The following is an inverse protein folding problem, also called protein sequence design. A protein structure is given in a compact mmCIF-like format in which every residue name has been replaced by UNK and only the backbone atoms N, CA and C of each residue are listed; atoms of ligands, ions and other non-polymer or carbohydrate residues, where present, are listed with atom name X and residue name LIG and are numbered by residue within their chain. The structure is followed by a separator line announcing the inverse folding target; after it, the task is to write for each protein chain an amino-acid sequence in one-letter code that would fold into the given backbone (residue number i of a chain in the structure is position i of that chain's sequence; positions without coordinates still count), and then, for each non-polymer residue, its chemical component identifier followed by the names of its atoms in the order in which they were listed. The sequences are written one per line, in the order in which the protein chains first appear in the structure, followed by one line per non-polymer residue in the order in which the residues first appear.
data_IF_951774355744
#
_entry.id   IF_951774355744
#
_cell.length_a   1.000
_cell.length_b   1.000
_cell.length_c   1.000
_cell.angle_alpha   90.00
_cell.angle_beta   90.00
_cell.angle_gamma   90.00
#
_symmetry.space_group_name_H-M   'P 1'
#
loop_
_entity.id
_entity.type
_entity.pdbx_description
1 polymer ?
#
# COMPACT_ATOMS: atom_id res chain seq x y z
N UNK A 1 9.55 -1.69 8.44
CA UNK A 1 8.69 -1.52 9.78
C UNK A 1 7.88 -0.49 10.00
N UNK A 2 6.53 -0.97 10.59
CA UNK A 2 5.72 0.33 10.82
C UNK A 2 4.90 0.20 12.37
N UNK A 3 5.14 1.54 12.90
CA UNK A 3 4.18 1.34 14.53
C UNK A 3 3.25 2.47 14.68
N UNK A 4 2.14 2.04 14.98
CA UNK A 4 0.98 3.02 15.28
C UNK A 4 0.63 3.51 16.74
N UNK A 5 0.47 4.43 16.90
CA UNK A 5 -0.46 4.99 18.26
C UNK A 5 -1.26 3.75 18.65
N UNK A 6 -1.42 3.18 19.52
CA UNK A 6 -2.34 2.30 19.74
C UNK A 6 -4.09 3.19 19.65
N UNK A 7 -4.34 4.47 20.11
CA UNK A 7 -5.31 4.31 20.30
C UNK A 7 -5.88 5.21 18.85
N UNK A 8 -5.26 5.65 17.72
CA UNK A 8 -5.37 5.78 16.73
C UNK A 8 -5.69 4.74 15.98
N UNK A 9 -4.92 3.38 15.95
CA UNK A 9 -5.33 2.56 15.59
C UNK A 9 -6.69 1.70 16.16
N UNK A 10 -6.65 1.50 17.19
CA UNK A 10 -8.05 1.23 17.95
C UNK A 10 -9.25 2.15 16.86
N UNK A 11 -9.11 3.39 16.64
CA UNK A 11 -10.47 4.03 16.59
C UNK A 11 -10.74 3.97 15.33
N UNK A 12 -9.86 3.29 14.31
CA UNK A 12 -10.12 2.87 13.03
C UNK A 12 -10.34 1.53 12.99
N UNK A 13 -9.52 0.42 13.56
CA UNK A 13 -9.93 -0.95 13.82
C UNK A 13 -11.15 -1.80 13.28
N UNK A 14 -12.47 -1.14 13.59
CA UNK A 14 -13.72 -1.57 13.54
C UNK A 14 -13.83 -1.27 11.19
N UNK A 15 -13.68 -0.13 11.63
CA UNK A 15 -13.15 0.16 9.95
C UNK A 15 -12.19 -0.74 8.77
N UNK A 16 -11.26 -0.61 9.39
CA UNK A 16 -10.49 -1.72 8.71
C UNK A 16 -10.63 -3.43 8.78
N UNK A 17 -11.57 -4.13 9.72
CA UNK A 17 -11.71 -5.09 10.02
C UNK A 17 -12.95 -5.15 8.92
N UNK A 18 -14.14 -4.77 8.98
CA UNK A 18 -15.62 -4.88 8.35
C UNK A 18 -15.01 -4.37 6.74
N UNK A 19 -13.96 -4.13 5.97
CA UNK A 19 -13.75 -3.72 4.72
C UNK A 19 -14.19 -4.95 3.46
N UNK A 20 -14.79 -4.42 2.71
CA UNK A 20 -14.87 -5.02 1.26
C UNK A 20 -14.60 -4.56 0.28
N UNK A 21 -13.95 -5.24 -0.58
CA UNK A 21 -13.04 -5.20 -1.72
C UNK A 21 -13.64 -6.29 -2.90
N UNK A 22 -14.74 -5.26 -3.58
CA UNK A 22 -15.97 -5.71 -4.96
C UNK A 22 -16.65 -6.60 -4.10
N UNK A 23 -17.00 -6.21 -2.97
CA UNK A 23 -18.18 -7.59 -2.41
C UNK A 23 -17.52 -8.46 -1.60
N UNK A 24 -16.11 -8.79 -1.79
CA UNK A 24 -15.75 -9.83 -0.74
C UNK A 24 -14.86 -9.24 0.11
N UNK A 25 -15.22 -9.86 1.48
CA UNK A 25 -13.76 -9.67 2.53
C UNK A 25 -12.58 -9.29 1.97
N UNK A 26 -11.71 -8.35 2.83
CA UNK A 26 -10.16 -8.07 2.09
C UNK A 26 -9.30 -8.50 3.01
N UNK A 27 -9.10 -9.40 3.11
CA UNK A 27 -7.72 -10.30 3.08
C UNK A 27 -6.59 -10.02 2.83
N UNK A 28 -6.45 -9.34 1.72
CA UNK A 28 -5.06 -8.53 1.17
C UNK A 28 -4.93 -7.48 1.27
N UNK A 29 -3.50 -7.07 1.20
CA UNK A 29 -2.79 -5.40 1.09
C UNK A 29 -2.92 -5.16 2.41
N UNK A 30 -2.57 -5.03 3.57
CA UNK A 30 -3.30 -4.48 5.38
C UNK A 30 -2.27 -3.42 5.16
N UNK A 31 -1.37 -2.97 5.15
CA UNK A 31 -0.37 -2.38 5.35
C UNK A 31 -0.60 -0.91 5.01
N UNK A 32 -0.87 -0.84 3.48
CA UNK A 32 -1.28 0.42 2.56
C UNK A 32 -2.65 1.33 3.20
N UNK A 33 -3.48 -0.22 2.84
CA UNK A 33 -4.76 0.34 3.14
C UNK A 33 -5.16 0.75 5.04
N UNK A 34 -4.44 0.30 5.95
CA UNK A 34 -4.37 0.94 6.94
C UNK A 34 -4.06 2.41 7.07
N UNK A 35 -2.71 2.52 6.55
CA UNK A 35 -2.33 3.98 5.58
C UNK A 35 -3.11 4.65 5.48
N UNK A 36 -3.69 4.48 4.85
CA UNK A 36 -4.64 5.19 3.34
C UNK A 36 -5.92 5.77 4.85
N UNK A 37 -6.66 4.98 5.86
CA UNK A 37 -7.69 5.12 6.49
C UNK A 37 -6.83 5.95 7.27
N UNK A 38 -5.70 5.97 8.04
CA UNK A 38 -4.70 6.86 8.88
C UNK A 38 -4.94 7.95 8.42
N UNK A 39 -4.38 8.63 7.06
CA UNK A 39 -4.51 9.57 6.39
C UNK A 39 -5.57 10.03 6.23
N UNK A 40 -7.33 9.24 6.10
CA UNK A 40 -8.01 9.62 5.74
C UNK A 40 -8.69 10.37 7.30
N UNK A 41 -8.14 9.34 8.33
CA UNK A 41 -8.51 10.34 9.38
C UNK A 41 -7.60 11.33 10.28
N UNK A 42 -7.53 11.78 9.35
CA UNK A 42 -6.43 12.79 9.50
C UNK A 42 -5.11 12.73 10.14
N UNK A 43 -4.78 11.30 10.56
CA UNK A 43 -3.58 11.55 11.41
C UNK A 43 -2.29 11.58 10.41
N UNK A 44 -1.10 11.88 10.89
CA UNK A 44 0.18 11.89 10.29
C UNK A 44 0.71 10.76 9.97
N UNK A 45 1.49 10.68 9.28
CA UNK A 45 2.59 9.41 9.11
C UNK A 45 4.13 10.25 8.77
N UNK A 46 5.23 9.76 9.64
CA UNK A 46 6.59 10.01 9.72
C UNK A 46 7.37 8.62 9.64
N UNK A 47 8.53 9.17 8.68
CA UNK A 47 9.33 8.58 8.18
C UNK A 47 10.36 8.91 9.61
N UNK A 48 11.27 7.19 9.60
CA UNK A 48 12.17 7.73 10.32
C UNK A 48 13.42 7.18 10.09
N UNK A 49 14.40 7.52 9.26
CA UNK A 49 15.74 7.04 8.88
C UNK A 49 16.38 6.43 9.60
N UNK A 50 16.37 6.75 11.07
CA UNK A 50 17.15 6.21 12.17
C UNK A 50 16.79 4.78 12.28
N UNK A 51 15.94 4.43 12.02
CA UNK A 51 15.00 3.10 12.16
C UNK A 51 15.47 1.85 11.80
N UNK A 52 16.20 1.40 12.64
CA UNK A 52 16.14 -0.44 12.36
C UNK A 52 15.59 -1.63 12.65
N UNK A 53 15.45 -2.49 11.23
CA UNK A 53 14.72 -3.30 11.50
C UNK A 53 14.77 -4.25 10.19
N UNK A 54 15.39 -5.69 11.54
CA UNK A 54 16.03 -6.99 10.60
C UNK A 54 14.73 -7.30 9.99
N UNK A 55 15.37 -7.99 8.41
CA UNK A 55 14.30 -9.10 8.02
C UNK A 55 14.63 -9.70 7.47
N UNK A 56 14.08 -11.22 7.13
CA UNK A 56 14.44 -12.39 5.72
C UNK A 56 14.37 -11.67 4.92
N UNK A 57 15.14 -11.93 3.48
CA UNK A 57 14.88 -11.83 2.49
C UNK A 57 15.35 -12.80 2.03
N UNK A 58 14.57 -13.06 0.24
CA UNK A 58 14.52 -14.28 -0.79
C UNK A 58 16.54 -14.10 -1.14
N UNK A 59 16.64 -15.51 -0.79
CA UNK A 59 18.25 -15.59 -1.10
C UNK A 59 17.85 -16.30 -2.62
N UNK A 60 17.02 -16.76 -3.44
CA UNK A 60 16.58 -17.19 -4.51
C UNK A 60 15.91 -16.16 -5.49
N UNK A 61 16.01 -16.05 -7.09
CA UNK A 61 15.93 -15.27 -7.95
C UNK A 61 14.21 -15.57 -7.91
N UNK A 62 13.56 -17.31 -7.87
CA UNK A 62 12.37 -17.20 -8.28
C UNK A 62 11.47 -17.30 -6.84
N UNK A 63 12.51 -17.04 -5.67
CA UNK A 63 11.20 -16.43 -4.41
C UNK A 63 11.21 -14.81 -4.87
N UNK A 64 12.33 -14.33 -5.10
CA UNK A 64 11.91 -13.18 -5.55
C UNK A 64 11.13 -12.47 -6.17
N UNK A 65 11.29 -12.84 -7.45
CA UNK A 65 9.75 -13.14 -8.73
C UNK A 65 8.56 -12.99 -8.05
N UNK A 66 8.81 -14.29 -7.44
CA UNK A 66 7.36 -14.27 -6.57
C UNK A 66 6.69 -13.32 -5.75
N UNK A 67 7.51 -12.69 -5.03
CA UNK A 67 7.45 -11.93 -3.92
C UNK A 67 7.16 -10.31 -4.71
N UNK A 68 7.81 -10.31 -5.84
CA UNK A 68 7.52 -8.91 -6.60
C UNK A 68 6.19 -9.12 -7.42
N UNK A 69 5.70 -9.94 -8.15
CA UNK A 69 4.76 -10.52 -8.18
C UNK A 69 3.31 -10.47 -7.79
N UNK A 70 3.70 -10.77 -6.51
CA UNK A 70 2.65 -10.60 -5.42
C UNK A 70 2.34 -9.07 -4.80
N UNK A 71 3.53 -8.69 -4.50
CA UNK A 71 3.62 -6.96 -4.59
C UNK A 71 2.90 -6.05 -5.35
N UNK A 72 3.22 -6.15 -6.86
CA UNK A 72 2.59 -5.67 -7.96
C UNK A 72 1.41 -5.85 -8.05
N UNK A 73 0.76 -7.15 -7.35
CA UNK A 73 -0.65 -7.43 -7.83
C UNK A 73 -1.65 -6.28 -6.90
N UNK A 74 -0.86 -6.64 -5.86
CA UNK A 74 -1.50 -5.35 -4.38
C UNK A 74 -1.63 -4.34 -4.58
N UNK A 75 -0.70 -3.70 -5.01
CA UNK A 75 -0.26 -2.27 -5.43
C UNK A 75 -1.24 -1.77 -6.94
N UNK A 76 -1.16 -2.74 -7.71
CA UNK A 76 -2.32 -2.46 -8.59
C UNK A 76 -3.81 -1.77 -8.41
N UNK A 77 -4.13 -3.39 -7.37
CA UNK A 77 -5.62 -2.95 -6.78
C UNK A 77 -5.31 -1.73 -5.72
N UNK A 78 -4.59 -1.72 -4.93
CA UNK A 78 -4.68 -0.02 -3.90
C UNK A 78 -3.97 1.03 -4.92
N UNK A 79 -3.71 0.88 -5.79
CA UNK A 79 -3.91 2.31 -6.58
C UNK A 79 -5.50 2.68 -6.67
N UNK A 80 -6.07 1.40 -7.35
CA UNK A 80 -7.34 1.86 -7.69
C UNK A 80 -8.33 2.15 -7.02
N UNK A 81 -8.12 1.61 -5.55
CA UNK A 81 -8.88 2.09 -4.08
C UNK A 81 -8.47 3.71 -3.78
N UNK A 82 -7.28 4.16 -4.12
CA UNK A 82 -6.05 5.25 -3.56
C UNK A 82 -6.56 6.67 -4.94
N UNK A 83 -6.76 6.09 -6.11
CA UNK A 83 -7.37 7.36 -6.74
C UNK A 83 -8.22 8.15 -6.23
N UNK A 84 -9.61 7.43 -5.78
CA UNK A 84 -10.12 8.24 -5.00
C UNK A 84 -9.62 9.48 -3.87
N UNK A 85 -8.80 9.16 -3.29
CA UNK A 85 -8.38 9.55 -2.30
C UNK A 85 -6.79 10.61 -2.55
N UNK A 86 -6.27 10.43 -3.31
CA UNK A 86 -5.24 10.94 -4.12
C UNK A 86 -5.18 12.64 -4.21
N UNK A 87 -6.63 12.97 -4.89
CA UNK A 87 -6.93 14.58 -4.44
C UNK A 87 -6.72 15.27 -3.42
N UNK A 88 -6.79 14.43 -2.11
CA UNK A 88 -6.73 14.98 -0.90
C UNK A 88 -5.85 14.47 0.04
N UNK A 89 -4.68 13.91 -0.23
CA UNK A 89 -3.26 13.17 0.17
C UNK A 89 -2.25 14.58 -0.95
N UNK A 90 -1.29 14.44 -0.03
CA UNK A 90 0.06 15.15 -0.40
C UNK A 90 0.42 14.76 -2.08
N UNK A 91 0.90 15.60 -2.28
CA UNK A 91 0.98 16.13 -4.01
C UNK A 91 2.09 14.75 -4.24
N UNK A 92 3.03 14.70 -3.71
CA UNK A 92 4.22 13.92 -3.91
C UNK A 92 3.70 11.95 -3.69
N UNK A 93 2.93 11.64 -3.06
CA UNK A 93 2.04 10.91 -3.09
C UNK A 93 1.38 10.40 -4.30
N UNK A 94 0.84 11.34 -5.10
CA UNK A 94 0.41 11.45 -5.96
C UNK A 94 1.39 10.94 -7.13
N UNK A 95 2.29 11.53 -7.10
CA UNK A 95 3.29 11.33 -8.47
C UNK A 95 4.00 10.41 -8.05
N UNK A 96 4.41 9.82 -6.82
CA UNK A 96 4.66 8.32 -6.39
C UNK A 96 3.90 7.26 -7.12
N UNK A 97 2.55 7.40 -6.97
CA UNK A 97 1.75 6.62 -7.62
C UNK A 97 1.57 6.52 -9.01
N UNK A 98 1.75 7.56 -9.54
CA UNK A 98 1.56 7.88 -11.40
C UNK A 98 2.95 6.95 -11.16
N UNK A 99 4.14 6.98 -11.09
CA UNK A 99 5.27 6.31 -10.85
C UNK A 99 5.26 4.62 -11.10
N UNK A 100 4.66 4.30 -9.99
CA UNK A 100 5.01 3.01 -9.57
C UNK A 100 3.97 2.43 -10.78
N UNK A 101 3.07 2.50 -11.29
CA UNK A 101 2.30 2.21 -12.21
C UNK A 101 2.35 2.55 -13.91
N UNK A 102 3.36 3.62 -14.05
CA UNK A 102 4.23 3.92 -15.27
C UNK A 102 4.97 2.55 -15.82
N UNK A 103 5.52 1.93 -15.25
CA UNK A 103 6.58 1.03 -15.69
C UNK A 103 5.30 -0.16 -16.37
N UNK A 104 5.10 -0.95 -15.26
CA UNK A 104 3.68 -1.82 -15.34
C UNK A 104 3.27 -1.52 -17.10
N UNK A 105 2.50 -0.15 -17.02
CA UNK A 105 1.32 0.18 -18.23
C UNK A 105 2.43 0.67 -19.48
N UNK A 106 3.65 0.79 -19.70
CA UNK A 106 4.38 0.88 -20.56
C UNK A 106 4.61 -0.29 -21.36
N UNK A 107 5.10 -1.27 -20.49
CA UNK A 107 5.47 -2.96 -20.60
C UNK A 107 4.12 -3.72 -21.04
N UNK A 108 3.30 -3.38 -20.61
CA UNK A 108 1.87 -3.96 -21.45
C UNK A 108 1.76 -3.12 -22.81
N UNK A 109 2.20 -1.71 -23.08
CA UNK A 109 1.76 -1.61 -23.85
C UNK A 109 2.77 -2.26 -24.95
N UNK A 110 3.96 -2.03 -24.42
CA UNK A 110 4.91 -2.72 -25.01
C UNK A 110 4.61 -3.99 -25.90
N UNK A 111 4.24 -4.95 -24.99
CA UNK A 111 4.03 -6.42 -25.32
C UNK A 111 2.50 -6.68 -26.38
N UNK A 112 1.91 -5.51 -26.67
CA UNK A 112 0.69 -5.64 -27.44
C UNK A 112 1.23 -5.09 -28.75
#
# INVERSE_FOLDING_TARGET
CAMYRRSSLLSLLDQYETQLFRGKPSDFGEDRHLTILMLKAGFRTEYVPEAVAATVVPDSLQAYLRQQLRWARSTFRDTLLALRLLPSLDRYLTLDVIGQNLGPLLLAIAVL
#
